data_IF_419746061747
#
_entry.id   IF_419746061747
#
_cell.length_a   1.000
_cell.length_b   1.000
_cell.length_c   1.000
_cell.angle_alpha   90.00
_cell.angle_beta   90.00
_cell.angle_gamma   90.00
#
_symmetry.space_group_name_H-M   'P 1'
#
loop_
_entity.id
_entity.type
_entity.pdbx_description
1 polymer ?
#
# COMPACT_ATOMS: atom_id res chain seq x y z
N UNK A 1 -27.87 -1.37 -4.03
CA UNK A 1 -25.95 -1.04 -4.67
C UNK A 1 -26.11 0.41 -3.87
N UNK A 2 -27.14 1.30 -4.57
CA UNK A 2 -27.03 3.03 -4.38
C UNK A 2 -26.63 2.96 -2.71
N UNK A 3 -27.66 2.60 -1.46
CA UNK A 3 -27.75 2.51 -0.57
C UNK A 3 -26.58 2.26 0.56
N UNK A 4 -25.91 1.09 -0.39
CA UNK A 4 -24.62 0.67 0.08
C UNK A 4 -23.34 1.66 -0.01
N UNK A 5 -23.07 1.99 -1.56
CA UNK A 5 -22.26 3.09 -2.08
C UNK A 5 -22.32 4.13 -0.95
N UNK A 6 -23.56 4.52 -0.88
CA UNK A 6 -23.99 6.05 0.05
C UNK A 6 -23.42 5.36 1.28
N UNK A 7 -23.19 4.43 2.00
CA UNK A 7 -23.75 4.24 3.53
C UNK A 7 -21.62 3.94 3.56
N UNK A 8 -20.63 3.50 2.33
CA UNK A 8 -19.89 3.53 2.71
C UNK A 8 -18.71 4.97 2.05
N UNK A 9 -19.20 5.55 1.44
CA UNK A 9 -18.99 6.57 1.51
C UNK A 9 -18.50 7.74 2.07
N UNK A 10 -20.11 7.76 2.82
CA UNK A 10 -19.97 8.39 4.48
C UNK A 10 -19.47 7.79 5.43
N UNK A 11 -18.88 6.72 5.19
CA UNK A 11 -17.92 6.42 6.51
C UNK A 11 -16.71 6.63 5.91
N UNK A 12 -16.44 6.58 4.71
CA UNK A 12 -14.84 6.89 4.04
C UNK A 12 -14.83 8.23 4.61
N UNK A 13 -16.29 9.64 4.40
CA UNK A 13 -15.75 10.82 4.77
C UNK A 13 -15.35 10.92 6.35
N UNK A 14 -16.27 10.42 7.19
CA UNK A 14 -16.15 10.44 8.62
C UNK A 14 -14.61 10.08 8.76
N UNK A 15 -14.04 8.92 8.20
CA UNK A 15 -12.82 8.18 8.49
C UNK A 15 -11.50 9.00 8.37
N UNK A 16 -11.85 9.86 7.20
CA UNK A 16 -10.72 10.87 6.63
C UNK A 16 -10.87 11.93 7.59
N UNK A 17 -12.33 12.44 7.91
CA UNK A 17 -12.57 13.52 8.81
C UNK A 17 -11.57 13.24 10.20
N UNK A 18 -12.32 11.88 10.81
CA UNK A 18 -11.25 11.43 12.19
C UNK A 18 -9.97 11.38 12.10
N UNK A 19 -8.69 10.83 10.76
CA UNK A 19 -7.77 11.24 10.59
C UNK A 19 -7.30 12.31 10.60
N UNK A 20 -7.45 13.32 9.40
CA UNK A 20 -7.68 14.53 9.79
C UNK A 20 -7.42 15.76 11.17
N UNK A 21 -8.06 15.62 11.80
CA UNK A 21 -8.94 15.67 12.88
C UNK A 21 -7.08 15.21 14.11
N UNK A 22 -7.73 14.08 14.39
CA UNK A 22 -6.39 13.59 14.97
C UNK A 22 -4.68 13.91 14.62
N UNK A 23 -4.92 13.86 13.46
CA UNK A 23 -3.31 14.34 12.70
C UNK A 23 -3.16 16.05 13.37
N UNK A 24 -4.05 16.73 13.20
CA UNK A 24 -3.67 17.39 13.70
C UNK A 24 -3.33 18.24 15.33
N UNK A 25 -4.75 17.30 16.31
CA UNK A 25 -4.23 17.39 17.49
C UNK A 25 -2.89 16.79 17.83
N UNK A 26 -2.50 15.50 17.32
CA UNK A 26 -1.12 14.90 17.58
C UNK A 26 -0.01 16.04 17.36
N UNK A 27 -0.04 16.58 15.94
CA UNK A 27 0.86 17.45 15.67
C UNK A 27 0.72 18.70 17.01
N UNK A 28 -0.24 19.25 17.46
CA UNK A 28 -0.31 20.53 17.94
C UNK A 28 -0.23 20.20 19.39
N UNK A 29 0.10 18.88 19.60
CA UNK A 29 0.56 17.85 21.31
C UNK A 29 2.10 17.92 21.62
N UNK A 30 2.64 17.71 20.10
CA UNK A 30 4.09 17.73 19.75
C UNK A 30 4.87 18.93 20.63
N UNK A 31 5.82 18.44 21.69
CA UNK A 31 6.38 19.53 22.16
C UNK A 31 7.25 20.74 21.36
N UNK A 32 7.78 21.92 21.37
CA UNK A 32 8.66 22.41 20.86
C UNK A 32 7.89 23.07 19.16
N UNK A 33 8.63 24.17 18.90
CA UNK A 33 8.16 24.63 17.53
C UNK A 33 9.52 23.86 16.76
N UNK A 34 8.44 24.06 15.37
CA UNK A 34 9.14 23.39 14.68
C UNK A 34 10.51 24.46 13.79
N UNK A 35 10.37 25.64 14.09
CA UNK A 35 11.72 27.02 14.19
C UNK A 35 13.20 26.86 15.65
N UNK A 36 13.05 25.75 16.19
CA UNK A 36 13.26 25.24 17.24
C UNK A 36 14.98 25.26 16.99
N UNK A 37 14.91 24.23 15.89
CA UNK A 37 16.03 23.87 15.64
C UNK A 37 17.23 24.58 14.69
N UNK A 38 16.70 26.07 14.14
CA UNK A 38 17.78 26.95 13.45
C UNK A 38 18.07 27.75 14.61
N UNK A 39 19.41 26.71 15.29
CA UNK A 39 19.57 28.19 16.24
C UNK A 39 19.97 29.72 16.27
N UNK A 40 19.87 30.38 17.02
CA UNK A 40 19.82 31.78 17.45
C UNK A 40 19.21 32.06 16.58
N UNK A 41 17.93 31.70 15.93
CA UNK A 41 16.88 33.00 15.16
C UNK A 41 16.47 34.21 16.46
N UNK A 42 16.71 35.37 16.03
CA UNK A 42 16.12 36.69 16.30
C UNK A 42 14.61 36.59 16.76
N UNK A 43 14.43 36.63 18.15
CA UNK A 43 12.96 36.34 18.64
C UNK A 43 11.85 37.01 17.39
N UNK A 44 12.06 38.32 16.47
CA UNK A 44 11.32 38.91 15.55
C UNK A 44 11.45 37.95 14.57
N UNK A 45 12.48 37.33 14.00
CA UNK A 45 11.98 36.37 12.81
C UNK A 45 11.28 35.49 13.39
N UNK A 46 11.69 34.72 14.28
CA UNK A 46 10.81 34.00 14.96
C UNK A 46 9.26 33.99 15.10
N UNK A 47 8.86 35.41 15.60
CA UNK A 47 7.47 35.90 15.79
C UNK A 47 6.88 35.99 13.82
N UNK A 48 7.78 36.61 12.93
CA UNK A 48 7.43 36.65 11.49
C UNK A 48 7.19 35.07 11.17
N UNK A 49 7.94 34.05 10.87
CA UNK A 49 7.64 32.82 10.67
C UNK A 49 6.38 32.36 11.37
N UNK A 50 6.10 32.67 12.45
CA UNK A 50 4.79 31.96 12.91
C UNK A 50 3.37 32.82 12.82
N UNK A 51 3.64 34.13 12.01
CA UNK A 51 2.56 34.15 11.67
C UNK A 51 2.59 34.35 10.08
N UNK A 52 3.34 34.24 9.46
CA UNK A 52 3.55 33.73 7.69
C UNK A 52 2.84 31.84 7.33
N UNK A 53 3.50 31.54 8.82
CA UNK A 53 2.83 29.97 8.40
C UNK A 53 1.47 29.80 9.68
N UNK A 54 0.63 30.94 9.91
CA UNK A 54 -0.78 31.23 10.42
C UNK A 54 0.01 30.01 12.27
N UNK A 55 0.63 30.00 12.69
CA UNK A 55 1.13 29.56 13.94
C UNK A 55 0.95 30.11 15.32
N UNK A 56 0.90 30.94 14.98
CA UNK A 56 0.46 32.64 16.30
C UNK A 56 -1.36 32.67 16.56
N UNK A 57 -2.00 32.08 15.33
CA UNK A 57 -3.38 32.08 15.83
C UNK A 57 -3.82 30.84 16.56
N UNK A 58 -4.83 30.89 17.28
CA UNK A 58 -5.81 30.36 18.05
C UNK A 58 -5.91 28.76 17.24
N UNK A 59 -6.06 28.08 18.15
CA UNK A 59 -5.56 26.24 17.25
C UNK A 59 -6.91 25.94 16.71
N UNK A 60 -8.14 26.68 17.06
CA UNK A 60 -9.61 26.32 16.85
C UNK A 60 -9.53 26.94 15.10
N UNK A 61 -8.71 28.26 14.50
CA UNK A 61 -8.93 28.42 13.62
C UNK A 61 -7.47 28.11 12.55
N UNK A 62 -6.51 27.87 13.53
CA UNK A 62 -5.75 27.24 12.59
C UNK A 62 -5.65 25.84 12.29
N UNK A 63 -6.82 24.84 12.69
CA UNK A 63 -7.69 23.92 12.44
C UNK A 63 -8.48 23.99 11.38
N UNK A 64 -9.29 25.15 11.14
CA UNK A 64 -10.17 25.72 10.07
C UNK A 64 -9.64 25.72 8.41
N UNK A 65 -8.18 26.90 8.64
CA UNK A 65 -7.42 26.82 7.89
C UNK A 65 -6.98 25.57 7.68
N UNK A 66 -6.56 24.58 8.38
CA UNK A 66 -5.86 23.39 7.67
C UNK A 66 -6.88 22.65 6.92
N UNK A 67 -8.58 22.36 7.16
CA UNK A 67 -9.26 22.10 6.67
C UNK A 67 -9.46 22.47 5.32
N UNK A 68 -9.32 24.11 4.93
CA UNK A 68 -9.69 24.51 4.29
C UNK A 68 -8.77 24.07 3.14
N UNK A 69 -7.16 24.06 3.49
CA UNK A 69 -6.22 23.77 3.18
C UNK A 69 -6.56 22.36 2.38
N UNK A 70 -7.41 21.41 2.95
CA UNK A 70 -7.83 19.87 2.72
C UNK A 70 -8.29 19.82 1.62
N UNK A 71 -9.74 20.99 1.47
CA UNK A 71 -10.58 20.83 0.75
C UNK A 71 -10.24 21.98 -0.77
N UNK A 72 -9.44 22.82 -1.04
CA UNK A 72 -8.61 23.33 -1.60
C UNK A 72 -8.05 22.24 -2.26
N UNK A 73 -7.25 21.25 -1.69
CA UNK A 73 -5.91 20.69 -2.07
C UNK A 73 -4.98 21.43 -2.14
N UNK A 74 -4.83 22.27 -1.36
CA UNK A 74 -3.60 23.52 -1.40
C UNK A 74 -2.89 22.89 0.20
N UNK A 75 -2.07 22.31 0.15
CA UNK A 75 -1.27 21.77 1.52
C UNK A 75 -0.22 23.08 2.27
N UNK A 76 -0.03 23.87 0.91
CA UNK A 76 0.85 25.00 2.14
C UNK A 76 2.16 24.99 1.66
N UNK A 77 3.24 25.43 2.01
CA UNK A 77 4.84 25.88 1.86
C UNK A 77 5.03 24.71 3.08
N UNK A 78 6.48 24.23 2.57
CA UNK A 78 7.08 23.70 3.31
C UNK A 78 7.61 24.35 4.29
N UNK A 79 8.04 24.36 5.69
CA UNK A 79 8.86 24.69 6.61
C UNK A 79 10.24 24.80 6.26
N UNK A 80 10.82 23.38 6.37
CA UNK A 80 12.23 23.04 6.16
C UNK A 80 12.66 23.15 4.74
N UNK A 81 12.01 23.36 3.62
CA UNK A 81 12.25 23.74 1.79
C UNK A 81 10.96 24.67 1.58
N UNK A 82 12.18 26.39 1.92
CA UNK A 82 11.37 27.13 1.67
C UNK A 82 10.71 27.65 0.16
N UNK A 83 11.43 26.96 -0.44
CA UNK A 83 10.75 26.91 -2.21
C UNK A 83 9.86 26.05 -2.83
N UNK A 84 9.70 25.08 -1.80
CA UNK A 84 8.58 24.23 -2.24
C UNK A 84 7.35 24.17 -1.57
N UNK A 85 6.57 23.55 -2.15
CA UNK A 85 5.30 23.38 -1.49
C UNK A 85 4.83 22.06 -0.83
N UNK A 86 4.04 21.59 -0.34
CA UNK A 86 3.88 20.33 0.12
C UNK A 86 3.13 19.68 -1.00
N UNK A 87 2.02 20.22 -1.86
CA UNK A 87 1.90 19.91 -3.23
C UNK A 87 3.09 19.50 -4.16
N UNK A 88 3.94 20.00 -4.39
CA UNK A 88 5.62 19.33 -5.08
C UNK A 88 6.40 18.27 -4.36
N UNK A 89 6.00 18.80 -3.66
CA UNK A 89 6.81 17.26 -3.01
C UNK A 89 5.60 15.87 -3.15
N UNK A 90 4.87 16.09 -3.19
CA UNK A 90 3.96 14.92 -3.26
C UNK A 90 3.62 14.58 -5.01
N UNK A 91 3.60 15.79 -6.11
CA UNK A 91 3.68 15.66 -7.47
C UNK A 91 4.63 15.08 -7.85
N UNK A 92 6.39 14.60 -6.81
CA UNK A 92 7.04 14.16 -6.93
C UNK A 92 7.27 12.37 -6.91
N UNK A 93 6.91 12.73 -5.25
CA UNK A 93 6.81 11.36 -4.78
C UNK A 93 6.12 10.56 -5.22
N UNK A 94 5.03 10.70 -5.34
CA UNK A 94 3.62 9.98 -5.49
C UNK A 94 3.76 9.33 -6.83
N UNK A 95 4.27 9.70 -8.07
CA UNK A 95 4.66 8.49 -9.63
C UNK A 95 5.65 7.67 -8.57
N UNK A 96 6.60 7.98 -8.62
CA UNK A 96 7.23 7.12 -7.92
C UNK A 96 7.32 5.82 -7.00
N UNK A 97 6.43 6.39 -5.89
CA UNK A 97 5.34 5.15 -4.98
C UNK A 97 5.18 4.47 -5.58
N UNK A 98 4.00 4.90 -6.86
CA UNK A 98 2.82 4.36 -7.11
C UNK A 98 3.67 3.62 -8.69
N UNK A 99 4.47 4.19 -9.38
CA UNK A 99 5.29 2.73 -9.76
C UNK A 99 5.60 1.50 -9.06
N UNK A 100 6.65 2.05 -7.99
CA UNK A 100 6.61 0.90 -7.48
C UNK A 100 5.85 -0.33 -6.93
N UNK A 101 4.82 0.62 -6.35
CA UNK A 101 3.68 -0.28 -5.87
C UNK A 101 2.82 -1.23 -7.68
N UNK A 102 2.50 -0.70 -8.54
CA UNK A 102 2.35 -1.48 -9.45
C UNK A 102 3.08 -2.57 -9.74
N UNK A 103 4.22 -2.40 -9.61
CA UNK A 103 5.27 -3.31 -10.66
C UNK A 103 5.32 -4.51 -9.14
N UNK A 104 5.67 -3.90 -8.15
CA UNK A 104 5.02 -5.12 -6.99
C UNK A 104 4.00 -5.57 -7.27
N UNK A 105 2.81 -5.46 -7.02
CA UNK A 105 1.66 -5.66 -7.18
C UNK A 105 1.27 -7.08 -8.03
N UNK A 106 2.01 -6.74 -9.35
CA UNK A 106 1.97 -7.29 -10.66
C UNK A 106 3.24 -8.65 -10.72
N UNK A 107 4.11 -8.26 -9.77
CA UNK A 107 5.08 -9.40 -9.45
C UNK A 107 4.41 -10.52 -8.94
N UNK A 108 3.95 -9.63 -7.52
CA UNK A 108 3.28 -10.17 -6.51
C UNK A 108 1.98 -11.71 -7.50
N UNK A 109 1.38 -10.96 -7.77
CA UNK A 109 0.28 -11.92 -8.58
C UNK A 109 0.38 -12.85 -9.82
N UNK A 110 1.26 -12.48 -10.37
CA UNK A 110 1.91 -13.42 -11.08
C UNK A 110 2.68 -14.54 -10.71
N UNK A 111 3.68 -14.31 -9.66
CA UNK A 111 4.63 -15.61 -9.31
C UNK A 111 3.46 -15.86 -7.83
N UNK A 112 2.72 -14.89 -7.50
CA UNK A 112 2.07 -16.31 -6.07
C UNK A 112 0.96 -17.08 -7.03
N UNK A 113 0.17 -16.80 -8.06
CA UNK A 113 -0.51 -17.76 -8.83
C UNK A 113 0.36 -18.63 -9.32
N UNK A 114 1.73 -18.68 -9.96
CA UNK A 114 2.10 -19.90 -10.83
C UNK A 114 2.43 -20.65 -9.96
N UNK A 115 3.03 -20.10 -8.41
CA UNK A 115 3.40 -21.17 -7.43
C UNK A 115 2.85 -21.90 -6.22
N UNK A 116 1.10 -21.47 -6.57
CA UNK A 116 0.20 -21.85 -6.16
C UNK A 116 -0.52 -22.70 -6.87
N UNK A 117 -0.34 -22.43 -8.33
CA UNK A 117 -0.76 -23.45 -9.80
C UNK A 117 0.28 -24.71 -9.01
N UNK A 118 1.93 -24.75 -9.51
CA UNK A 118 2.56 -25.80 -9.50
C UNK A 118 2.53 -26.61 -7.84
N UNK A 119 2.36 -26.01 -6.36
CA UNK A 119 2.08 -26.54 -5.62
C UNK A 119 0.71 -27.16 -5.40
N UNK A 120 -0.52 -27.30 -6.25
CA UNK A 120 -1.51 -27.69 -6.10
C UNK A 120 -1.48 -28.80 -7.29
N UNK A 121 -0.74 -28.46 -8.40
CA UNK A 121 -0.70 -29.83 -9.24
C UNK A 121 0.33 -30.73 -9.06
N UNK A 122 1.17 -30.54 -8.09
CA UNK A 122 1.84 -31.56 -7.10
C UNK A 122 1.92 -31.75 -5.86
N UNK A 123 1.06 -31.44 -5.39
CA UNK A 123 0.31 -31.85 -4.08
C UNK A 123 0.98 -33.02 -4.04
N UNK A 124 1.41 -32.44 -2.00
CA UNK A 124 2.09 -33.75 -1.57
C UNK A 124 3.24 -34.03 -2.05
N UNK A 125 3.91 -33.51 -3.13
CA UNK A 125 4.83 -33.77 -3.41
C UNK A 125 6.36 -32.64 -2.90
N UNK A 126 7.59 -32.79 -3.51
CA UNK A 126 8.87 -31.82 -3.28
C UNK A 126 8.31 -30.51 -3.89
N UNK A 127 7.97 -30.15 -4.88
CA UNK A 127 7.25 -28.98 -5.25
C UNK A 127 5.95 -28.22 -4.16
N UNK A 128 5.12 -28.70 -3.90
CA UNK A 128 4.26 -28.28 -3.30
C UNK A 128 4.67 -28.13 -1.84
N UNK A 129 5.35 -28.73 -1.23
CA UNK A 129 6.80 -28.67 -0.26
C UNK A 129 7.49 -27.43 0.04
N UNK A 130 8.00 -27.51 -0.86
CA UNK A 130 9.35 -25.76 -1.32
C UNK A 130 8.58 -24.66 -1.57
N UNK A 131 7.26 -24.47 -2.63
CA UNK A 131 6.58 -23.65 -2.74
C UNK A 131 5.69 -23.04 -1.36
N UNK A 132 5.28 -24.17 -0.38
CA UNK A 132 4.52 -23.99 0.76
C UNK A 132 5.71 -23.20 1.92
N UNK A 133 6.70 -23.92 1.57
CA UNK A 133 8.14 -23.07 1.84
C UNK A 133 8.80 -21.82 2.10
N UNK A 134 8.41 -21.89 0.86
CA UNK A 134 8.97 -20.07 0.08
C UNK A 134 7.84 -19.32 0.72
N UNK A 135 6.48 -19.64 0.72
CA UNK A 135 5.20 -18.91 1.12
C UNK A 135 5.62 -18.66 2.38
N UNK A 136 5.57 -19.48 3.15
CA UNK A 136 5.84 -19.69 5.14
C UNK A 136 7.32 -18.64 5.24
N UNK A 137 8.49 -18.97 4.84
CA UNK A 137 9.24 -18.04 5.03
C UNK A 137 8.95 -16.16 4.64
N UNK A 138 8.58 -16.08 3.56
CA UNK A 138 7.43 -14.83 2.77
C UNK A 138 7.19 -13.81 3.86
N UNK A 139 6.50 -14.96 4.75
CA UNK A 139 5.14 -14.21 5.79
C UNK A 139 6.08 -14.27 6.48
N UNK A 140 6.70 -14.85 7.08
CA UNK A 140 7.33 -15.01 8.61
C UNK A 140 8.66 -14.18 8.71
N UNK A 141 9.04 -13.68 7.58
CA UNK A 141 10.52 -12.48 7.41
C UNK A 141 10.03 -11.23 7.10
N UNK A 142 9.94 -10.23 8.28
CA UNK A 142 9.69 -8.83 7.91
C UNK A 142 10.31 -8.47 6.37
N UNK A 143 9.71 -7.88 6.11
CA UNK A 143 9.98 -6.83 4.63
C UNK A 143 10.98 -6.15 4.87
N UNK A 144 11.32 -5.53 6.16
CA UNK A 144 12.60 -4.77 5.69
C UNK A 144 14.07 -5.26 6.17
N UNK A 145 13.53 -6.92 6.73
CA UNK A 145 14.66 -7.82 7.12
C UNK A 145 15.23 -7.93 5.97
N UNK A 146 14.10 -8.65 5.24
CA UNK A 146 14.28 -8.98 3.89
C UNK A 146 15.36 -8.53 2.83
N UNK A 147 14.45 -6.90 3.19
CA UNK A 147 15.10 -6.02 2.55
C UNK A 147 16.87 -5.56 2.08
N UNK A 148 17.05 -5.78 3.95
CA UNK A 148 18.35 -5.45 4.12
C UNK A 148 19.24 -6.49 4.01
N UNK A 149 18.86 -7.48 4.06
CA UNK A 149 19.38 -9.09 3.11
C UNK A 149 19.81 -9.21 2.00
N UNK A 150 18.74 -8.78 0.99
CA UNK A 150 18.88 -8.66 -0.17
C UNK A 150 19.65 -7.60 -0.94
N UNK A 151 19.66 -6.35 -0.55
CA UNK A 151 20.65 -5.65 -0.45
C UNK A 151 22.32 -6.13 0.03
N UNK A 152 22.68 -6.52 1.47
CA UNK A 152 23.92 -7.20 1.62
C UNK A 152 24.47 -8.47 0.34
N UNK A 153 23.45 -9.09 0.31
CA UNK A 153 23.84 -10.80 -0.45
C UNK A 153 24.02 -10.26 -2.12
N UNK A 154 23.11 -9.35 -2.67
CA UNK A 154 22.91 -9.59 -4.00
C UNK A 154 23.44 -8.16 -4.79
N UNK A 155 23.85 -7.36 -4.03
CA UNK A 155 24.12 -5.84 -4.38
C UNK A 155 25.69 -4.94 -3.29
N UNK A 156 25.76 -5.95 -2.31
CA UNK A 156 26.89 -5.86 -2.00
C UNK A 156 28.17 -6.94 -2.30
N UNK A 157 28.05 -7.86 -1.81
CA UNK A 157 28.73 -8.83 -1.94
C UNK A 157 28.62 -9.73 -3.43
N UNK A 158 27.98 -9.57 -3.99
CA UNK A 158 27.55 -10.36 -5.47
C UNK A 158 27.54 -9.51 -6.32
N UNK A 159 27.73 -7.82 -5.97
CA UNK A 159 27.17 -6.62 -7.08
C UNK A 159 26.23 -6.51 -8.21
N UNK A 160 24.90 -7.06 -8.22
CA UNK A 160 24.38 -8.11 -9.43
C UNK A 160 23.26 -7.08 -9.33
N UNK A 161 23.84 -6.24 -8.54
CA UNK A 161 22.48 -5.09 -8.45
C UNK A 161 22.41 -3.54 -7.61
N UNK A 162 22.20 -2.67 -8.15
CA UNK A 162 22.71 -1.09 -7.56
C UNK A 162 22.09 -1.87 -6.19
N UNK A 163 22.61 -0.82 -4.69
CA UNK A 163 22.36 -0.96 -3.57
C UNK A 163 21.06 0.42 -3.00
N UNK A 164 21.14 1.55 -4.07
CA UNK A 164 20.29 2.18 -3.72
C UNK A 164 20.12 3.04 -4.93
N UNK A 165 19.24 4.39 -4.88
CA UNK A 165 18.45 5.06 -5.79
C UNK A 165 17.53 5.00 -6.66
N UNK A 166 17.36 5.54 -7.51
CA UNK A 166 15.88 5.42 -8.49
C UNK A 166 16.26 5.59 -9.96
N UNK A 167 17.21 5.45 -10.52
CA UNK A 167 18.53 5.20 -11.96
C UNK A 167 17.64 4.90 -12.95
N UNK A 168 17.65 3.54 -12.90
CA UNK A 168 17.47 2.54 -13.68
C UNK A 168 16.39 1.12 -13.48
N UNK A 169 15.91 0.54 -14.41
CA UNK A 169 14.91 -0.60 -13.73
C UNK A 169 15.50 -1.68 -12.90
N UNK A 170 17.18 -1.51 -12.76
CA UNK A 170 17.55 -2.49 -11.95
C UNK A 170 17.56 -2.22 -10.67
N UNK A 171 17.33 -1.01 -10.08
CA UNK A 171 16.90 -0.64 -8.70
C UNK A 171 15.51 -0.73 -8.47
N UNK A 172 14.79 -1.44 -9.25
CA UNK A 172 13.31 -1.66 -8.79
C UNK A 172 13.20 -3.49 -8.07
N UNK A 173 14.52 -3.51 -8.95
CA UNK A 173 14.30 -5.38 -8.68
C UNK A 173 14.32 -6.10 -7.58
N UNK A 174 15.56 -5.62 -6.65
CA UNK A 174 15.15 -5.84 -4.79
C UNK A 174 14.21 -5.05 -3.95
N UNK A 175 14.15 -3.82 -4.44
CA UNK A 175 12.92 -3.41 -3.79
C UNK A 175 11.14 -4.10 -4.19
N UNK A 176 11.15 -4.31 -5.42
CA UNK A 176 9.79 -5.48 -5.81
C UNK A 176 9.90 -6.93 -5.04
N UNK A 177 10.97 -7.12 -5.28
CA UNK A 177 10.86 -8.75 -4.47
C UNK A 177 10.69 -8.69 -3.13
N UNK A 178 11.63 -7.71 -2.47
CA UNK A 178 11.25 -7.14 -0.52
C UNK A 178 9.70 -7.02 -0.54
N UNK A 179 8.98 -5.97 -1.12
CA UNK A 179 7.61 -6.22 -1.20
C UNK A 179 6.47 -6.98 -1.47
N UNK A 180 7.08 -7.38 -2.79
CA UNK A 180 6.02 -8.39 -3.53
C UNK A 180 6.07 -10.00 -2.39
N UNK A 181 7.06 -10.34 -1.57
CA UNK A 181 7.37 -11.38 -0.71
C UNK A 181 5.85 -11.93 -0.59
N UNK A 182 5.57 -11.47 0.64
CA UNK A 182 4.30 -10.97 1.31
C UNK A 182 3.18 -11.79 0.56
N UNK A 183 2.52 -10.41 -0.45
CA UNK A 183 1.70 -10.55 -1.30
C UNK A 183 1.59 -12.03 -1.76
N UNK A 184 2.59 -12.26 -2.75
CA UNK A 184 2.87 -13.25 -3.18
C UNK A 184 2.73 -14.42 -2.07
N UNK A 185 3.07 -14.24 -1.48
CA UNK A 185 2.73 -15.84 -0.31
C UNK A 185 1.44 -16.03 -0.31
N UNK A 186 0.64 -15.11 0.47
CA UNK A 186 -1.13 -15.12 0.39
C UNK A 186 -1.50 -15.48 -0.54
N UNK A 187 -0.98 -14.74 -2.17
CA UNK A 187 -1.84 -15.86 -3.21
C UNK A 187 -1.33 -16.86 -3.65
N UNK A 188 -0.37 -17.26 -3.42
CA UNK A 188 0.24 -18.73 -3.74
C UNK A 188 -0.79 -20.11 -2.46
N UNK A 189 -0.62 -19.19 -1.93
CA UNK A 189 -1.71 -20.30 -0.67
C UNK A 189 -3.17 -20.04 -1.04
N UNK A 190 -3.40 -19.24 -1.26
CA UNK A 190 -4.92 -19.49 -1.32
C UNK A 190 -5.31 -20.03 -2.81
N UNK A 191 -4.30 -19.61 -4.03
CA UNK A 191 -4.24 -20.11 -4.85
C UNK A 191 -4.31 -21.59 -5.23
N UNK A 192 -3.10 -22.01 -4.22
CA UNK A 192 -3.17 -23.63 -4.30
C UNK A 192 -4.65 -24.20 -3.50
N UNK A 193 -4.96 -23.53 -1.86
CA UNK A 193 -6.21 -24.24 -1.48
C UNK A 193 -7.45 -24.36 -2.56
N UNK A 194 -7.46 -23.31 -3.36
CA UNK A 194 -8.83 -23.57 -3.94
C UNK A 194 -8.52 -24.09 -5.24
N UNK A 195 -7.32 -24.68 -5.97
CA UNK A 195 -7.24 -25.20 -7.00
C UNK A 195 -7.56 -26.66 -6.58
N UNK A 196 -6.51 -27.09 -5.32
CA UNK A 196 -6.98 -28.49 -4.91
C UNK A 196 -8.70 -28.58 -4.61
N UNK A 197 -9.48 -27.90 -3.99
CA UNK A 197 -11.05 -28.06 -4.08
C UNK A 197 -11.61 -28.15 -5.55
N UNK A 198 -10.94 -27.09 -6.24
CA UNK A 198 -11.81 -26.74 -7.75
C UNK A 198 -11.19 -28.25 -8.51
N UNK A 199 -10.45 -28.78 -8.51
CA UNK A 199 -9.97 -29.69 -9.19
C UNK A 199 -10.64 -31.11 -8.44
N UNK A 200 -11.37 -31.30 -7.55
CA UNK A 200 -11.79 -32.22 -7.05
C UNK A 200 -13.56 -32.30 -7.65
N UNK A 201 -13.91 -31.14 -7.92
CA UNK A 201 -15.32 -30.95 -8.55
C UNK A 201 -16.08 -32.05 -9.85
N UNK A 202 -17.01 -32.15 -10.61
CA UNK A 202 -17.62 -33.37 -11.55
C UNK A 202 -17.43 -32.31 -12.70
N UNK A 203 -17.79 -31.15 -12.33
CA UNK A 203 -17.34 -30.47 -14.08
C UNK A 203 -15.64 -30.59 -14.61
N UNK A 204 -15.00 -31.08 -13.47
CA UNK A 204 -13.46 -31.35 -13.96
C UNK A 204 -13.51 -32.53 -14.40
N UNK A 205 -14.26 -33.58 -13.20
CA UNK A 205 -14.42 -34.99 -13.85
C UNK A 205 -14.70 -35.21 -15.56
N UNK A 206 -15.92 -34.52 -16.05
CA UNK A 206 -16.57 -34.32 -16.96
C UNK A 206 -15.70 -33.77 -18.10
N UNK A 207 -14.94 -32.94 -17.51
CA UNK A 207 -13.47 -32.00 -18.73
C UNK A 207 -12.96 -33.39 -19.48
N UNK A 208 -12.77 -34.21 -17.77
CA UNK A 208 -11.25 -35.28 -18.59
C UNK A 208 -12.24 -35.99 -19.03
N UNK A 209 -13.00 -36.64 -18.97
CA UNK A 209 -14.02 -37.71 -19.65
C UNK A 209 -14.67 -37.28 -20.74
N UNK A 210 -14.67 -36.02 -21.12
CA UNK A 210 -14.51 -35.25 -22.91
C UNK A 210 -13.10 -35.44 -23.56
N UNK A 211 -12.10 -35.54 -22.85
CA UNK A 211 -10.94 -36.11 -23.48
C UNK A 211 -10.21 -34.46 -23.60
N UNK A 212 -10.67 -33.95 -22.51
CA UNK A 212 -9.90 -32.36 -22.88
C UNK A 212 -8.22 -32.56 -22.10
N UNK A 213 -7.35 -31.79 -22.96
CA UNK A 213 -5.97 -31.79 -22.76
C UNK A 213 -5.67 -31.24 -20.99
N UNK A 214 -4.95 -31.65 -20.57
CA UNK A 214 -4.87 -30.93 -19.15
C UNK A 214 -4.52 -29.53 -18.70
N UNK A 215 -4.05 -28.93 -20.05
CA UNK A 215 -3.62 -27.43 -19.61
C UNK A 215 -5.17 -26.90 -20.08
N UNK A 216 -5.71 -27.06 -20.52
CA UNK A 216 -7.03 -26.68 -20.60
C UNK A 216 -7.69 -26.71 -19.87
N UNK A 217 -8.21 -27.96 -18.91
CA UNK A 217 -9.12 -28.26 -17.77
C UNK A 217 -8.23 -26.99 -16.68
N UNK A 218 -6.89 -27.08 -16.94
CA UNK A 218 -6.31 -26.00 -15.87
C UNK A 218 -6.88 -24.57 -16.32
N UNK A 219 -6.46 -24.31 -16.90
CA UNK A 219 -6.58 -22.80 -17.45
C UNK A 219 -7.72 -22.16 -17.82
N UNK A 220 -8.70 -22.72 -18.35
CA UNK A 220 -10.08 -22.57 -18.90
C UNK A 220 -11.17 -23.06 -17.81
N UNK A 221 -10.76 -24.21 -16.98
CA UNK A 221 -12.31 -24.65 -15.84
C UNK A 221 -11.64 -24.62 -14.43
N UNK A 222 -10.33 -24.83 -14.58
CA UNK A 222 -10.02 -24.84 -12.97
C UNK A 222 -9.46 -23.46 -12.22
N UNK A 223 -8.24 -22.37 -12.59
CA UNK A 223 -8.27 -21.52 -12.85
C UNK A 223 -8.70 -20.32 -12.23
N UNK A 224 -9.75 -20.42 -13.66
CA UNK A 224 -10.72 -18.66 -13.61
C UNK A 224 -11.72 -19.24 -11.84
N UNK A 225 -12.38 -20.41 -11.66
CA UNK A 225 -12.63 -20.36 -10.45
C UNK A 225 -12.27 -20.16 -9.20
N UNK A 226 -10.62 -20.66 -9.22
CA UNK A 226 -9.92 -20.97 -7.91
C UNK A 226 -9.52 -19.23 -7.92
N UNK A 227 -8.97 -18.59 -9.12
CA UNK A 227 -8.86 -17.28 -8.66
C UNK A 227 -10.19 -16.15 -7.92
N UNK A 228 -11.36 -16.43 -7.93
CA UNK A 228 -12.05 -15.91 -7.28
C UNK A 228 -11.74 -15.10 -6.24
N UNK A 229 -11.24 -16.21 -4.43
CA UNK A 229 -11.08 -15.36 -3.75
C UNK A 229 -9.50 -14.69 -3.91
N UNK A 230 -8.59 -14.43 -4.93
CA UNK A 230 -7.89 -13.87 -4.85
C UNK A 230 -8.39 -12.54 -5.26
N UNK A 231 -8.77 -12.70 -6.81
CA UNK A 231 -9.40 -11.37 -6.95
C UNK A 231 -10.43 -10.61 -5.72
N UNK A 232 -10.76 -10.84 -5.07
CA UNK A 232 -11.69 -10.81 -3.77
C UNK A 232 -10.72 -9.94 -2.94
N UNK A 233 -9.50 -10.50 -2.62
CA UNK A 233 -8.55 -9.55 -1.62
C UNK A 233 -7.43 -9.06 -2.28
N UNK A 234 -7.13 -9.11 -3.46
CA UNK A 234 -6.32 -8.01 -4.56
C UNK A 234 -6.50 -6.84 -3.95
N UNK A 235 -7.65 -5.75 -3.51
CA UNK A 235 -8.20 -4.76 -3.78
C UNK A 235 -7.04 -4.44 -2.21
N UNK A 236 -7.74 -5.59 -1.20
CA UNK A 236 -6.93 -4.75 0.26
C UNK A 236 -5.38 -4.77 0.05
N UNK A 237 -4.79 -6.14 -0.91
CA UNK A 237 -3.42 -6.44 -0.78
C UNK A 237 -2.64 -4.70 -1.63
N UNK A 238 -3.39 -4.10 -2.87
CA UNK A 238 -2.96 -3.05 -3.84
C UNK A 238 -3.37 -1.82 -2.59
N UNK A 239 -3.76 -1.82 -1.63
CA UNK A 239 -4.11 -0.83 -0.84
C UNK A 239 -3.12 -1.32 -0.02
N UNK A 240 -2.68 -1.93 0.63
CA UNK A 240 -1.76 -2.24 1.75
C UNK A 240 -0.56 -2.18 1.00
N UNK A 241 0.30 -2.38 -0.18
CA UNK A 241 1.70 -2.11 -1.24
C UNK A 241 1.42 -0.66 -1.50
N UNK A 242 0.64 -0.39 -1.66
CA UNK A 242 0.75 1.49 -2.29
C UNK A 242 0.97 2.05 -0.89
N UNK A 243 0.02 2.09 0.07
CA UNK A 243 0.54 2.95 1.53
C UNK A 243 1.41 2.11 1.76
N UNK A 244 2.11 1.07 2.20
CA UNK A 244 2.78 0.47 3.08
C UNK A 244 4.37 0.52 2.57
N UNK A 245 4.98 1.26 1.55
CA UNK A 245 5.74 1.01 0.68
C UNK A 245 7.33 1.77 1.67
N UNK A 246 6.54 2.55 2.80
CA UNK A 246 7.46 3.79 3.48
C UNK A 246 8.88 3.40 3.30
N UNK A 247 9.01 2.38 4.14
CA UNK A 247 10.37 1.72 4.67
C UNK A 247 11.05 0.77 3.82
N UNK A 248 10.35 0.81 2.92
CA UNK A 248 11.40 -0.42 1.64
C UNK A 248 12.04 0.85 1.21
N UNK A 249 10.88 2.34 0.63
CA UNK A 249 11.75 3.18 -0.03
C UNK A 249 13.11 3.89 0.41
N UNK A 250 12.97 3.91 2.28
CA UNK A 250 13.83 4.13 2.80
C UNK A 250 15.09 3.88 2.60
N UNK A 251 14.74 2.31 2.80
CA UNK A 251 15.92 1.61 2.91
C UNK A 251 16.62 1.30 1.78
N UNK A 252 15.93 1.99 0.62
CA UNK A 252 16.86 1.06 -1.06
C UNK A 252 16.99 3.19 -1.35
N UNK A 253 16.60 3.69 -0.12
CA UNK A 253 16.67 5.35 -0.86
C UNK A 253 15.89 5.91 -2.00
N UNK A 254 14.90 5.41 -2.34
CA UNK A 254 14.04 5.63 -2.75
C UNK A 254 13.14 6.88 -3.00
N UNK A 255 13.21 8.44 -3.52
CA UNK A 255 13.03 9.04 -3.91
C UNK A 255 11.62 9.37 -3.97
N UNK A 256 10.82 8.50 -3.12
CA UNK A 256 9.04 8.38 -3.23
C UNK A 256 8.64 9.05 -2.30
N UNK A 257 7.01 9.19 -2.26
CA UNK A 257 6.26 9.72 -1.12
C UNK A 257 7.21 9.41 0.63
N UNK A 258 7.26 7.84 0.87
CA UNK A 258 7.67 7.64 2.18
C UNK A 258 8.58 8.32 2.64
N UNK A 259 9.49 8.83 1.87
CA UNK A 259 10.80 9.46 2.12
C UNK A 259 10.74 11.07 2.42
N UNK A 260 9.55 11.57 1.92
CA UNK A 260 9.27 12.76 2.11
C UNK A 260 8.54 12.78 3.84
N UNK A 261 7.62 11.61 3.76
CA UNK A 261 7.24 11.71 4.99
C UNK A 261 8.12 11.21 6.36
N UNK A 262 8.80 10.25 6.10
CA UNK A 262 9.99 9.84 6.98
C UNK A 262 10.70 11.17 7.59
N UNK A 263 11.93 11.99 6.15
CA UNK A 263 12.37 13.23 6.21
C UNK A 263 11.63 14.65 7.12
N UNK A 264 10.04 14.49 6.36
CA UNK A 264 9.60 15.75 7.62
C UNK A 264 9.57 15.25 9.07
N UNK A 265 9.05 14.31 9.12
CA UNK A 265 9.42 13.87 10.89
C UNK A 265 10.20 14.27 11.56
N UNK A 266 11.93 13.71 10.90
CA UNK A 266 12.73 14.06 11.63
C UNK A 266 13.29 15.45 11.93
N UNK A 267 12.68 16.12 10.70
CA UNK A 267 12.99 17.96 10.69
C UNK A 267 11.63 18.44 11.50
N UNK A 268 10.61 17.71 11.63
CA UNK A 268 9.86 18.75 12.24
C UNK A 268 9.13 19.41 11.06
N UNK A 269 8.87 19.06 10.25
CA UNK A 269 8.19 19.81 8.67
C UNK A 269 6.85 19.84 8.64
N UNK A 270 6.07 20.48 9.89
CA UNK A 270 4.55 19.91 10.48
C UNK A 270 3.53 20.22 8.96
N UNK A 271 3.63 21.10 7.96
CA UNK A 271 2.56 21.31 6.37
C UNK A 271 3.15 19.88 5.70
N UNK A 272 4.24 19.30 5.93
CA UNK A 272 4.48 17.78 4.90
C UNK A 272 4.42 16.98 5.84
N UNK A 273 4.25 16.64 7.17
CA UNK A 273 3.62 15.67 7.52
C UNK A 273 2.01 15.64 7.65
N UNK A 274 1.83 16.75 8.06
CA UNK A 274 0.24 16.58 7.91
C UNK A 274 -0.61 16.62 6.63
N UNK A 275 0.11 17.22 5.73
CA UNK A 275 -0.56 16.98 4.01
C UNK A 275 0.10 15.84 3.94
N UNK A 276 1.28 14.76 3.70
CA UNK A 276 1.60 13.87 3.60
C UNK A 276 0.76 12.61 4.22
N UNK A 277 0.24 12.92 5.48
CA UNK A 277 -0.63 11.92 6.04
C UNK A 277 -2.15 12.15 5.65
N UNK A 278 -2.75 13.11 5.18
CA UNK A 278 -4.13 12.94 4.77
C UNK A 278 -3.58 12.21 3.37
N UNK A 279 -3.14 12.80 2.63
CA UNK A 279 -2.73 12.54 1.28
C UNK A 279 -2.45 10.68 1.11
N UNK A 280 -1.99 10.13 2.13
CA UNK A 280 -1.57 8.76 2.24
C UNK A 280 -3.25 8.14 2.30
N UNK A 281 -3.79 8.82 3.61
CA UNK A 281 -4.81 8.41 4.17
C UNK A 281 -6.15 8.23 2.97
N UNK A 282 -5.93 9.65 2.41
CA UNK A 282 -7.05 9.42 1.41
C UNK A 282 -7.11 8.49 0.47
N UNK A 283 -6.01 8.64 -0.37
CA UNK A 283 -5.46 7.34 -1.30
C UNK A 283 -5.59 5.91 -0.08
N UNK A 284 -5.88 5.58 0.63
CA UNK A 284 -5.74 4.04 1.19
C UNK A 284 -7.25 4.05 1.14
N UNK A 285 -7.94 4.77 1.59
CA UNK A 285 -9.45 5.09 2.04
C UNK A 285 -10.24 5.23 0.25
N UNK A 286 -9.65 5.65 -0.42
CA UNK A 286 -10.52 5.58 -1.73
C UNK A 286 -9.90 4.51 -2.12
N UNK A 287 -8.69 3.35 -2.48
CA UNK A 287 -8.64 2.22 -2.46
C UNK A 287 -9.71 1.55 -1.85
N UNK A 288 -9.39 1.41 -1.03
CA UNK A 288 -10.15 0.22 0.11
C UNK A 288 -11.76 0.70 -0.62
N UNK A 289 -12.62 1.97 -0.21
CA UNK A 289 -13.40 1.72 -1.43
C UNK A 289 -14.33 1.64 -2.35
N UNK A 290 -12.79 1.62 -3.33
CA UNK A 290 -12.88 0.91 -4.53
C UNK A 290 -12.83 -1.13 -4.35
N UNK A 291 -12.38 -1.15 -3.51
CA UNK A 291 -12.34 -2.57 -2.69
C UNK A 291 -13.87 -2.80 -2.83
N UNK A 292 -14.35 -2.33 -1.36
CA UNK A 292 -15.59 -2.53 -1.23
C UNK A 292 -16.87 -2.65 -2.53
N UNK A 293 -16.77 -1.52 -3.14
CA UNK A 293 -17.82 -1.51 -4.52
C UNK A 293 -17.25 -2.70 -5.20
N UNK A 294 -16.23 -3.52 -5.59
CA UNK A 294 -15.51 -3.91 -6.54
C UNK A 294 -16.29 -5.39 -5.70
N UNK A 295 -16.00 -5.43 -4.57
CA UNK A 295 -16.56 -6.82 -3.73
C UNK A 295 -18.52 -6.80 -3.76
N UNK A 296 -18.93 -5.97 -3.32
CA UNK A 296 -20.45 -6.11 -3.41
C UNK A 296 -21.31 -5.89 -5.01
N UNK A 297 -19.93 -5.85 -5.99
CA UNK A 297 -20.62 -5.99 -7.58
C UNK A 297 -20.35 -8.30 -7.82
N UNK A 298 -19.15 -8.29 -7.51
CA UNK A 298 -18.70 -9.95 -7.57
C UNK A 298 -19.58 -10.79 -6.74
N UNK A 299 -20.07 -10.28 -5.43
CA UNK A 299 -20.62 -11.13 -4.24
C UNK A 299 -22.06 -10.86 -4.69
N UNK A 300 -22.70 -11.25 -5.20
CA UNK A 300 -24.37 -11.12 -4.82
C UNK A 300 -24.98 -11.20 -3.28
N UNK A 301 -24.21 -12.20 -2.34
CA UNK A 301 -24.76 -12.62 -0.98
C UNK A 301 -24.91 -11.10 -0.06
N UNK A 302 -24.25 -10.32 -0.69
CA UNK A 302 -23.73 -8.86 0.32
C UNK A 302 -25.54 -8.44 0.11
N UNK A 303 -26.23 -8.75 -0.90
CA UNK A 303 -27.64 -8.33 -1.12
C UNK A 303 -28.17 -8.75 0.00
N UNK A 304 -28.20 -10.18 0.49
CA UNK A 304 -29.02 -10.86 0.87
C UNK A 304 -29.39 -11.05 2.47
N UNK A 305 -28.10 -10.12 3.69
CA UNK A 305 -28.16 -10.12 4.61
C UNK A 305 -29.23 -9.15 5.03
N UNK A 306 -30.27 -8.33 4.28
CA UNK A 306 -31.41 -7.49 4.39
C UNK A 306 -32.17 -8.68 4.53
N UNK A 307 -32.44 -9.57 4.30
CA UNK A 307 -34.40 -10.70 3.96
C UNK A 307 -34.71 -11.03 5.06
N UNK A 308 -33.50 -11.86 6.07
CA UNK A 308 -34.04 -12.94 7.36
C UNK A 308 -33.61 -12.19 9.02
N UNK A 309 -34.30 -10.89 8.96
CA UNK A 309 -34.76 -9.78 9.74
C UNK A 309 -35.97 -9.45 10.03
N UNK A 310 -37.24 -10.00 9.06
CA UNK A 310 -38.86 -8.80 9.46
C UNK A 310 -39.43 -10.39 9.23
#
# INVERSE_FOLDING_TARGET
MLKYILKRLFIMVITLWIIITLTFILMISVPGSPFNSEGNSNEIVQQNLERHYNLDKPYHIQYLLYLKSIVTLDFGPSIKQPNQTVNDLLGRGFPISAELGIVTIIVAVISGIILGILAALRHNGVIDYLAMGIAVLGISVPNFILATLLIQQLAVNLEWFPVATWKSPMHMVLPVIALATGPMAIIARLTRSTMLEVLTQDYIKMARAKGLPPWKIIFKHALRNALMPVITIMGTLVAGIMTGSFVIEQIFAIPGMGKYFVESINHRDFPVIMGTTVFYSAFLIIMLFLVDIAYGILDPRIKVSKKEGE
#
